data_IF_844523211973
#
_entry.id   IF_844523211973
#
_cell.length_a   1.000
_cell.length_b   1.000
_cell.length_c   1.000
_cell.angle_alpha   90.00
_cell.angle_beta   90.00
_cell.angle_gamma   90.00
#
_symmetry.space_group_name_H-M   'P 1'
#
loop_
_entity.id
_entity.type
_entity.pdbx_description
1 polymer ?
#
# COMPACT_ATOMS: atom_id res chain seq x y z
N UNK A 1 -15.00 -45.40 7.66
CA UNK A 1 -15.71 -45.25 6.21
C UNK A 1 -14.96 -44.43 4.86
N UNK A 2 -14.86 -45.07 3.65
CA UNK A 2 -13.98 -44.21 2.77
C UNK A 2 -15.36 -43.92 1.54
N UNK A 3 -15.06 -42.85 1.45
CA UNK A 3 -15.54 -42.99 -0.03
C UNK A 3 -14.70 -42.05 -1.48
N UNK A 4 -14.56 -42.72 -2.30
CA UNK A 4 -13.95 -42.58 -3.31
C UNK A 4 -14.93 -42.24 -4.97
N UNK A 5 -14.18 -41.13 -5.55
CA UNK A 5 -15.34 -40.78 -6.65
C UNK A 5 -14.48 -40.06 -7.52
N UNK A 6 -14.29 -41.17 -8.69
CA UNK A 6 -13.84 -40.57 -9.89
C UNK A 6 -14.80 -40.03 -11.31
N UNK A 7 -14.39 -38.13 -11.49
CA UNK A 7 -14.46 -38.20 -12.87
C UNK A 7 -13.99 -37.75 -13.98
N UNK A 8 -14.51 -38.12 -15.46
CA UNK A 8 -13.46 -38.23 -16.59
C UNK A 8 -13.24 -36.46 -16.43
N UNK A 9 -11.84 -36.12 -16.80
CA UNK A 9 -11.01 -35.38 -16.48
C UNK A 9 -10.86 -34.39 -15.25
N UNK A 10 -11.08 -35.08 -14.33
CA UNK A 10 -10.47 -34.20 -12.85
C UNK A 10 -9.74 -35.60 -11.76
N UNK A 11 -8.82 -35.00 -11.29
CA UNK A 11 -8.00 -35.52 -10.27
C UNK A 11 -9.13 -36.58 -9.30
N UNK A 12 -8.97 -38.23 -8.98
CA UNK A 12 -9.78 -38.82 -8.00
C UNK A 12 -9.60 -38.48 -6.79
N UNK A 13 -10.80 -38.06 -6.24
CA UNK A 13 -11.06 -37.42 -4.83
C UNK A 13 -11.30 -38.93 -4.01
N UNK A 14 -10.58 -39.19 -2.91
CA UNK A 14 -10.76 -39.90 -1.45
C UNK A 14 -10.94 -39.13 -0.34
N UNK A 15 -11.61 -39.61 0.48
CA UNK A 15 -11.89 -39.02 1.89
C UNK A 15 -12.48 -40.16 3.05
N UNK A 16 -11.78 -40.37 3.98
CA UNK A 16 -12.22 -41.42 4.78
C UNK A 16 -12.38 -40.63 6.16
N UNK A 17 -13.21 -41.72 6.74
CA UNK A 17 -13.51 -40.75 8.38
C UNK A 17 -13.59 -42.19 8.89
N UNK A 18 -13.82 -42.45 10.02
CA UNK A 18 -13.95 -43.10 11.31
C UNK A 18 -15.03 -42.49 12.30
N UNK A 19 -16.26 -43.38 12.21
CA UNK A 19 -17.27 -43.48 13.21
C UNK A 19 -17.62 -44.22 14.07
N UNK A 20 -18.24 -44.12 15.20
CA UNK A 20 -19.00 -44.99 16.24
C UNK A 20 -19.80 -46.22 15.99
N UNK A 21 -20.99 -45.96 15.06
CA UNK A 21 -21.85 -47.01 14.52
C UNK A 21 -21.74 -46.80 12.80
N UNK A 22 -22.26 -48.05 12.44
CA UNK A 22 -22.70 -47.71 10.81
C UNK A 22 -23.68 -47.15 10.71
N UNK A 23 -24.41 -46.83 10.95
CA UNK A 23 -25.34 -45.44 10.50
C UNK A 23 -25.27 -44.63 10.68
N UNK A 24 -24.15 -44.19 11.54
CA UNK A 24 -23.41 -42.68 11.21
C UNK A 24 -22.77 -42.47 10.36
N UNK A 25 -21.80 -43.68 9.70
CA UNK A 25 -21.15 -44.03 8.87
C UNK A 25 -21.89 -43.60 7.18
N UNK A 26 -22.87 -44.48 6.83
CA UNK A 26 -23.82 -44.08 6.14
C UNK A 26 -24.73 -43.23 5.99
N UNK A 27 -25.00 -42.30 6.82
CA UNK A 27 -25.48 -40.71 6.79
C UNK A 27 -24.40 -39.71 6.10
N UNK A 28 -23.15 -40.12 6.95
CA UNK A 28 -22.44 -39.13 6.49
C UNK A 28 -22.14 -39.16 5.26
N UNK A 29 -21.83 -40.85 4.52
CA UNK A 29 -21.32 -40.98 3.50
C UNK A 29 -22.41 -40.44 1.97
N UNK A 30 -23.86 -40.64 2.42
CA UNK A 30 -24.43 -39.98 1.48
C UNK A 30 -24.78 -38.64 1.43
N UNK A 31 -24.86 -38.17 2.98
CA UNK A 31 -24.48 -36.27 2.78
C UNK A 31 -23.31 -35.82 2.06
N UNK A 32 -21.87 -36.49 2.68
CA UNK A 32 -20.99 -36.04 1.77
C UNK A 32 -20.67 -36.24 0.23
N UNK A 33 -21.40 -37.76 0.10
CA UNK A 33 -21.58 -38.07 -1.35
C UNK A 33 -22.36 -36.67 -2.44
N UNK A 34 -23.62 -36.28 -1.93
CA UNK A 34 -24.24 -34.88 -2.32
C UNK A 34 -23.63 -33.91 -1.94
N UNK A 35 -22.98 -33.47 -0.94
CA UNK A 35 -21.94 -32.26 -1.09
C UNK A 35 -20.84 -32.81 -2.44
N UNK A 36 -20.07 -33.48 -2.69
CA UNK A 36 -19.36 -33.42 -3.77
C UNK A 36 -19.93 -33.57 -5.03
N UNK A 37 -20.98 -33.98 -5.23
CA UNK A 37 -21.52 -34.59 -6.70
C UNK A 37 -22.32 -33.19 -7.04
N UNK A 38 -22.69 -32.08 -6.08
CA UNK A 38 -22.97 -30.15 -6.64
C UNK A 38 -21.89 -29.75 -7.23
N UNK A 39 -22.26 -28.78 -8.17
CA UNK A 39 -21.49 -28.52 -9.16
C UNK A 39 -20.25 -27.24 -8.65
N UNK A 40 -18.73 -27.78 -9.10
CA UNK A 40 -17.87 -27.14 -7.85
C UNK A 40 -17.66 -27.84 -6.66
N UNK A 41 -18.32 -28.99 -5.98
CA UNK A 41 -18.05 -30.08 -4.65
C UNK A 41 -16.87 -29.93 -4.52
N UNK A 42 -16.24 -31.29 -5.00
CA UNK A 42 -14.92 -31.59 -5.38
C UNK A 42 -13.97 -30.55 -4.81
N UNK A 43 -13.81 -29.67 -6.22
CA UNK A 43 -13.13 -28.01 -5.75
C UNK A 43 -13.06 -27.52 -4.44
N UNK A 44 -14.42 -26.91 -4.29
CA UNK A 44 -14.65 -26.67 -2.60
C UNK A 44 -13.88 -27.80 -1.61
N UNK A 45 -13.85 -28.72 -1.55
CA UNK A 45 -13.80 -29.84 -0.86
C UNK A 45 -11.94 -29.90 -0.93
N UNK A 46 -11.14 -29.51 -1.89
CA UNK A 46 -9.90 -29.23 -1.86
C UNK A 46 -9.55 -28.10 -1.24
N UNK A 47 -10.18 -27.15 -1.43
CA UNK A 47 -9.99 -25.76 -0.42
C UNK A 47 -10.47 -25.80 0.91
N UNK A 48 -10.98 -27.08 1.53
CA UNK A 48 -11.34 -26.98 2.64
C UNK A 48 -10.64 -26.41 3.60
N UNK A 49 -10.90 -25.61 4.42
CA UNK A 49 -10.15 -25.34 5.24
C UNK A 49 -9.25 -23.96 5.47
N UNK A 50 -8.52 -23.56 3.98
CA UNK A 50 -7.74 -22.79 3.12
C UNK A 50 -8.17 -21.38 3.79
N UNK A 51 -7.59 -20.60 4.58
CA UNK A 51 -7.68 -19.21 5.33
C UNK A 51 -7.77 -18.10 4.06
N UNK A 52 -8.08 -16.99 4.42
CA UNK A 52 -7.83 -16.04 3.74
C UNK A 52 -6.22 -15.74 3.93
N UNK A 53 -5.18 -15.98 5.41
CA UNK A 53 -4.64 -15.86 5.98
C UNK A 53 -3.64 -16.96 4.07
N UNK A 54 -3.57 -18.14 4.59
CA UNK A 54 -3.07 -18.36 3.08
C UNK A 54 -3.02 -17.97 1.83
N UNK A 55 -4.11 -17.83 1.35
CA UNK A 55 -4.69 -16.42 0.04
C UNK A 55 -3.60 -15.63 -0.07
N UNK A 56 -3.16 -14.71 1.31
CA UNK A 56 -2.23 -13.60 1.15
C UNK A 56 -0.96 -13.78 1.16
N UNK A 57 -0.65 -15.05 2.02
CA UNK A 57 1.09 -15.77 1.93
C UNK A 57 1.16 -16.35 0.30
N UNK A 58 0.35 -16.68 0.25
CA UNK A 58 0.56 -17.49 -1.73
C UNK A 58 0.59 -16.02 -2.41
N UNK A 59 -0.08 -15.47 -2.21
CA UNK A 59 -0.16 -13.91 -3.18
C UNK A 59 0.85 -13.32 -2.77
N UNK A 60 1.73 -12.92 -1.86
CA UNK A 60 3.15 -12.24 -1.44
C UNK A 60 4.23 -13.29 -2.05
N UNK A 61 3.64 -14.76 -2.28
CA UNK A 61 5.13 -15.22 -2.75
C UNK A 61 5.12 -15.20 -4.10
N UNK A 62 4.02 -15.30 -4.69
CA UNK A 62 3.95 -15.78 -6.88
C UNK A 62 3.72 -14.33 -7.03
N UNK A 63 3.00 -12.52 -6.40
CA UNK A 63 2.79 -11.74 -6.99
C UNK A 63 3.58 -10.17 -6.23
N UNK A 64 4.16 -10.59 -5.13
CA UNK A 64 5.11 -9.54 -4.74
C UNK A 64 6.98 -9.79 -4.88
N UNK A 65 6.92 -10.08 -5.69
CA UNK A 65 8.28 -10.71 -5.37
C UNK A 65 8.62 -9.08 -6.79
N UNK A 66 9.43 -8.10 -6.60
CA UNK A 66 10.09 -7.06 -6.70
C UNK A 66 9.17 -5.57 -6.51
N UNK A 67 8.10 -6.08 -5.78
CA UNK A 67 6.51 -5.15 -5.03
C UNK A 67 7.90 -4.04 -4.19
N UNK A 68 7.15 -2.82 -4.28
CA UNK A 68 7.91 -1.64 -3.21
C UNK A 68 7.53 -2.03 -2.16
N UNK A 69 8.35 -1.53 -1.79
CA UNK A 69 8.28 -1.67 0.21
C UNK A 69 7.03 -1.49 0.62
N UNK A 70 6.28 -0.55 0.66
CA UNK A 70 4.87 0.05 0.81
C UNK A 70 3.55 -1.41 0.89
N UNK A 71 3.87 -1.43 -0.79
CA UNK A 71 2.98 -2.46 -1.03
C UNK A 71 3.01 -3.53 0.15
N UNK A 72 4.36 -4.17 -0.07
CA UNK A 72 4.36 -5.63 1.00
C UNK A 72 3.88 -4.87 2.30
N UNK A 73 4.16 -4.16 2.73
CA UNK A 73 3.74 -3.61 4.18
C UNK A 73 2.27 -3.89 4.34
N UNK A 74 1.91 -2.90 3.45
CA UNK A 74 0.09 -2.64 3.55
C UNK A 74 -0.33 -4.01 3.69
N UNK A 75 -0.02 -5.03 3.08
CA UNK A 75 -0.60 -6.60 2.72
C UNK A 75 -0.41 -7.10 4.15
N UNK A 76 1.42 -7.50 4.55
CA UNK A 76 1.58 -8.00 5.79
C UNK A 76 0.09 -7.03 7.17
N UNK A 77 0.38 -5.83 6.57
CA UNK A 77 -0.73 -5.82 7.88
C UNK A 77 -1.60 -6.02 8.15
N UNK A 78 -2.88 -6.28 6.78
CA UNK A 78 -3.72 -7.27 6.87
C UNK A 78 -4.17 -8.28 7.77
N UNK A 79 -2.50 -8.90 7.52
CA UNK A 79 -2.11 -10.69 8.32
C UNK A 79 -2.80 -10.04 9.90
N UNK A 80 -2.92 -9.03 10.18
CA UNK A 80 -2.45 -8.92 11.92
C UNK A 80 -3.93 -8.70 12.19
N UNK A 81 -5.20 -8.77 11.65
CA UNK A 81 -6.89 -8.76 11.59
C UNK A 81 -7.17 -10.01 11.75
N UNK A 82 -8.28 -10.30 12.66
CA UNK A 82 -9.22 -11.31 12.42
C UNK A 82 -9.64 -11.55 10.79
N UNK A 83 -10.28 -10.80 10.01
CA UNK A 83 -10.37 -11.49 8.86
C UNK A 83 -9.74 -12.35 8.27
N UNK A 84 -8.01 -12.43 8.34
CA UNK A 84 -7.47 -13.41 7.73
C UNK A 84 -7.46 -15.19 8.36
N UNK A 85 -8.21 -15.28 9.28
CA UNK A 85 -8.56 -16.54 9.78
C UNK A 85 -9.98 -17.03 9.26
N UNK A 86 -10.73 -15.97 8.40
CA UNK A 86 -11.92 -16.94 7.83
C UNK A 86 -11.44 -17.48 6.50
N UNK A 87 -12.22 -18.49 6.32
CA UNK A 87 -11.88 -19.38 5.76
C UNK A 87 -12.26 -19.16 3.76
N UNK A 88 -11.84 -19.23 2.95
CA UNK A 88 -11.75 -18.24 2.26
C UNK A 88 -13.35 -18.66 1.02
N UNK A 89 -13.75 -19.97 1.48
CA UNK A 89 -14.97 -20.32 1.21
C UNK A 89 -15.93 -20.03 2.11
N UNK A 90 -15.79 -19.16 3.13
CA UNK A 90 -17.01 -19.01 4.12
C UNK A 90 -16.84 -17.40 4.17
N UNK A 91 -16.10 -16.62 3.33
CA UNK A 91 -15.85 -15.21 3.50
C UNK A 91 -17.58 -14.52 3.37
N UNK A 92 -18.00 -14.00 3.91
CA UNK A 92 -18.72 -13.25 4.04
C UNK A 92 -18.96 -11.93 4.31
N UNK A 93 -20.08 -11.07 3.43
CA UNK A 93 -20.19 -9.44 3.40
C UNK A 93 -19.71 -9.00 4.31
N UNK A 94 -20.74 -9.73 5.82
CA UNK A 94 -20.54 -9.35 7.31
C UNK A 94 -19.44 -9.41 8.03
N UNK A 95 -18.36 -10.38 7.67
CA UNK A 95 -17.36 -10.16 8.19
C UNK A 95 -16.50 -8.97 7.60
N UNK A 96 -16.26 -8.99 5.97
CA UNK A 96 -15.57 -7.85 5.27
C UNK A 96 -15.90 -6.68 5.81
N UNK A 97 -17.33 -6.85 6.38
CA UNK A 97 -17.87 -4.90 6.98
C UNK A 97 -17.15 -5.06 8.56
N UNK A 98 -17.52 -5.99 9.40
CA UNK A 98 -17.18 -5.76 10.78
C UNK A 98 -15.42 -5.56 10.52
N UNK A 99 -14.70 -6.23 9.72
CA UNK A 99 -13.28 -5.74 9.47
C UNK A 99 -12.89 -4.06 9.40
N UNK A 100 -13.46 -3.47 8.15
CA UNK A 100 -14.07 -2.14 7.93
C UNK A 100 -14.36 -1.55 9.18
N UNK A 101 -15.09 -1.99 10.28
CA UNK A 101 -15.28 -1.21 10.94
C UNK A 101 -14.55 -0.85 11.99
N UNK A 102 -13.92 -2.12 12.57
CA UNK A 102 -12.63 -2.49 13.78
C UNK A 102 -11.60 -1.34 12.68
N UNK A 103 -11.26 -1.46 11.83
CA UNK A 103 -10.38 -0.28 11.52
C UNK A 103 -10.98 0.95 11.96
N UNK A 104 -11.66 1.27 11.42
CA UNK A 104 -12.82 3.00 12.03
C UNK A 104 -12.54 2.82 13.40
N UNK A 105 -13.13 2.20 14.31
CA UNK A 105 -13.01 2.16 15.44
C UNK A 105 -11.80 2.46 15.96
N UNK A 106 -10.60 2.17 15.36
CA UNK A 106 -9.55 2.46 15.64
C UNK A 106 -8.20 3.52 14.71
N UNK A 107 -9.36 4.62 14.66
CA UNK A 107 -9.15 6.17 14.64
C UNK A 107 -8.44 6.21 12.70
N UNK A 108 -8.26 4.73 11.89
CA UNK A 108 -7.60 5.38 10.60
C UNK A 108 -8.73 5.72 9.84
N UNK A 109 -8.69 6.61 8.97
CA UNK A 109 -8.82 7.71 7.98
C UNK A 109 -9.70 6.70 6.87
N UNK A 110 -11.28 6.55 6.45
CA UNK A 110 -11.72 5.97 5.61
C UNK A 110 -11.31 5.79 3.89
N UNK A 111 -10.06 6.38 3.75
CA UNK A 111 -8.87 5.89 3.09
C UNK A 111 -8.10 5.02 2.99
N UNK A 112 -7.79 4.63 4.26
CA UNK A 112 -6.52 4.15 4.72
C UNK A 112 -7.63 2.35 4.67
N UNK A 113 -8.93 2.70 5.47
CA UNK A 113 -9.85 1.13 5.31
C UNK A 113 -9.93 0.87 3.73
N UNK A 114 -10.02 1.75 3.09
CA UNK A 114 -9.99 1.46 1.49
C UNK A 114 -9.29 0.79 1.35
N UNK A 115 -8.24 0.56 1.39
CA UNK A 115 -6.78 0.33 0.66
C UNK A 115 -6.64 -1.35 1.05
N UNK A 116 -7.33 -1.16 2.41
CA UNK A 116 -7.48 -2.71 3.26
C UNK A 116 -8.41 -3.72 2.13
N UNK A 117 -9.48 -3.00 2.08
CA UNK A 117 -10.52 -3.45 0.88
C UNK A 117 -9.96 -3.95 -0.62
N UNK A 118 -9.26 -2.74 -0.90
CA UNK A 118 -8.55 -2.48 -1.76
C UNK A 118 -7.59 -4.03 -2.23
N UNK A 119 -6.94 -4.54 -1.59
CA UNK A 119 -5.90 -5.68 -1.32
C UNK A 119 -6.72 -6.49 -1.11
N UNK A 120 -7.71 -6.66 -0.27
CA UNK A 120 -9.02 -7.83 -0.32
C UNK A 120 -9.35 -8.56 -1.49
N UNK A 121 -10.14 -7.32 -2.58
CA UNK A 121 -10.57 -7.47 -4.08
C UNK A 121 -9.43 -7.54 -4.38
N UNK A 122 -8.30 -7.90 -5.05
CA UNK A 122 -6.89 -7.92 -5.73
C UNK A 122 -7.08 -9.13 -5.18
N UNK A 123 -6.51 -10.12 -4.07
CA UNK A 123 -6.50 -11.12 -3.62
C UNK A 123 -7.22 -12.09 -3.96
N UNK A 124 -8.70 -11.96 -3.62
CA UNK A 124 -9.73 -12.68 -4.03
C UNK A 124 -10.18 -12.99 -4.96
N UNK A 125 -9.80 -11.95 -6.16
CA UNK A 125 -9.70 -12.16 -7.63
C UNK A 125 -8.50 -13.02 -7.89
N UNK A 126 -7.49 -12.86 -7.60
CA UNK A 126 -6.53 -13.63 -7.83
C UNK A 126 -6.80 -15.07 -7.54
N UNK A 127 -7.43 -15.01 -6.34
CA UNK A 127 -7.58 -16.45 -6.34
C UNK A 127 -8.43 -17.10 -7.01
N UNK A 128 -9.63 -16.99 -7.51
CA UNK A 128 -10.77 -17.26 -8.23
C UNK A 128 -9.78 -17.59 -9.54
N UNK A 129 -8.94 -16.52 -10.27
CA UNK A 129 -8.49 -16.31 -11.57
C UNK A 129 -7.66 -17.22 -11.47
N UNK A 130 -6.70 -17.34 -11.01
CA UNK A 130 -5.37 -18.34 -10.90
C UNK A 130 -5.73 -19.21 -10.24
N UNK A 131 -5.66 -19.73 -8.65
CA UNK A 131 -5.86 -20.86 -8.49
C UNK A 131 -7.61 -21.52 -8.13
N UNK A 132 -8.11 -21.00 -8.91
CA UNK A 132 -9.51 -21.62 -9.42
C UNK A 132 -9.70 -21.66 -7.62
N UNK A 133 -10.00 -21.01 -6.82
CA UNK A 133 -10.42 -21.19 -5.27
C UNK A 133 -12.15 -20.98 -5.55
N UNK A 134 -13.15 -21.48 -4.54
CA UNK A 134 -14.45 -20.95 -5.42
C UNK A 134 -14.76 -19.63 -4.31
N UNK A 135 -14.54 -18.80 -4.25
CA UNK A 135 -14.78 -17.69 -3.69
C UNK A 135 -15.81 -16.78 -3.70
N UNK A 136 -17.33 -16.69 -3.42
CA UNK A 136 -18.04 -15.84 -3.92
C UNK A 136 -17.90 -14.17 -3.53
N UNK A 137 -17.30 -13.82 -4.78
CA UNK A 137 -17.00 -12.22 -5.36
C UNK A 137 -18.27 -11.53 -5.06
N UNK A 138 -19.49 -11.75 -5.13
CA UNK A 138 -20.56 -11.24 -4.94
C UNK A 138 -20.53 -10.68 -3.44
N UNK A 139 -20.22 -11.63 -2.34
CA UNK A 139 -20.31 -11.01 -1.13
C UNK A 139 -18.82 -9.75 -0.94
N UNK A 140 -17.72 -9.91 -1.64
CA UNK A 140 -16.89 -8.78 -1.53
C UNK A 140 -17.35 -7.47 -2.22
N UNK A 141 -18.10 -7.60 -3.57
CA UNK A 141 -18.71 -6.67 -4.13
C UNK A 141 -19.83 -5.88 -3.62
N UNK A 142 -20.64 -6.51 -2.55
CA UNK A 142 -21.84 -5.95 -1.84
C UNK A 142 -21.56 -5.23 -0.94
N UNK A 143 -20.26 -5.89 0.18
CA UNK A 143 -19.56 -5.33 1.14
C UNK A 143 -19.15 -4.39 0.82
N UNK A 144 -18.28 -3.88 -0.40
CA UNK A 144 -17.70 -3.10 -0.83
C UNK A 144 -18.34 -1.64 -1.50
N UNK A 145 -19.56 -1.78 -1.85
CA UNK A 145 -20.56 -1.19 -2.07
C UNK A 145 -21.58 -0.23 -1.00
N UNK A 146 -21.93 -1.37 -0.16
CA UNK A 146 -22.23 -0.81 1.48
C UNK A 146 -21.39 -0.01 2.08
N UNK A 147 -19.98 -0.22 2.21
CA UNK A 147 -19.30 0.77 2.89
C UNK A 147 -18.80 1.83 2.45
N UNK A 148 -18.58 2.17 1.34
CA UNK A 148 -19.03 3.30 0.35
C UNK A 148 -19.54 3.86 0.56
N UNK A 149 -21.47 3.57 0.33
CA UNK A 149 -22.44 4.35 0.87
C UNK A 149 -22.74 4.92 2.01
N UNK A 150 -22.09 4.23 3.15
CA UNK A 150 -21.66 4.38 4.74
C UNK A 150 -20.30 5.28 4.92
N UNK A 151 -19.82 5.59 3.84
CA UNK A 151 -18.78 6.71 4.32
C UNK A 151 -17.12 5.35 4.84
N UNK A 152 -17.87 4.57 5.58
CA UNK A 152 -16.43 4.13 6.05
C UNK A 152 -15.33 3.08 4.85
N UNK A 153 -15.64 3.63 3.90
CA UNK A 153 -14.32 3.92 2.99
C UNK A 153 -14.60 5.09 1.87
N UNK A 154 -13.87 5.71 1.60
CA UNK A 154 -14.10 6.75 0.52
C UNK A 154 -12.54 7.29 0.20
N UNK A 155 -12.07 8.05 -1.36
CA UNK A 155 -11.14 8.28 -2.24
C UNK A 155 -10.57 8.90 -0.95
N UNK A 156 -8.95 9.17 -0.88
CA UNK A 156 -8.33 10.14 0.08
C UNK A 156 -8.71 11.66 -0.55
N UNK A 157 -9.40 12.32 0.53
CA UNK A 157 -9.39 14.03 -0.06
C UNK A 157 -8.14 14.64 -0.83
N UNK A 158 -8.63 15.03 -1.85
CA UNK A 158 -8.00 16.63 -2.39
C UNK A 158 -7.10 17.50 -1.81
N UNK A 159 -5.91 17.53 -1.94
CA UNK A 159 -4.73 18.64 -1.51
C UNK A 159 -4.89 19.91 -2.13
N UNK A 160 -5.74 20.85 -1.75
CA UNK A 160 -5.67 21.57 -3.07
C UNK A 160 -4.91 23.51 -2.36
N UNK A 161 -4.88 23.25 -1.24
CA UNK A 161 -4.19 24.11 -0.57
C UNK A 161 -2.59 24.33 -1.18
N UNK A 162 -2.58 25.42 -1.01
CA UNK A 162 -0.57 25.99 -0.73
C UNK A 162 -0.54 26.86 -0.08
N UNK A 163 1.36 26.98 0.58
CA UNK A 163 1.29 27.30 1.80
C UNK A 163 1.10 28.86 1.31
N UNK A 164 1.39 29.67 2.18
CA UNK A 164 1.44 31.23 2.21
C UNK A 164 2.76 31.64 1.92
N UNK A 165 3.00 32.66 1.81
CA UNK A 165 4.28 33.46 2.38
C UNK A 165 4.78 33.15 3.17
N UNK A 166 3.52 33.54 4.20
CA UNK A 166 4.01 33.98 5.46
C UNK A 166 3.89 32.42 6.45
N UNK A 167 3.46 31.60 5.85
CA UNK A 167 3.66 30.16 6.22
C UNK A 167 5.13 30.24 5.57
N UNK A 168 5.57 29.92 4.66
CA UNK A 168 6.58 29.70 4.12
C UNK A 168 7.88 30.64 4.91
N UNK A 169 7.63 31.63 5.47
CA UNK A 169 8.61 32.65 6.32
C UNK A 169 8.74 31.35 7.17
N UNK A 170 7.70 31.13 7.98
CA UNK A 170 7.63 30.96 9.48
C UNK A 170 8.25 29.10 9.93
N UNK A 171 8.03 28.45 8.56
CA UNK A 171 9.07 26.73 8.39
C UNK A 171 10.20 27.19 7.89
N UNK A 172 10.67 28.53 7.13
CA UNK A 172 12.02 29.00 7.28
C UNK A 172 12.79 29.41 8.42
N UNK A 173 12.48 30.05 9.19
CA UNK A 173 12.50 30.81 10.58
C UNK A 173 12.91 29.29 11.05
N UNK A 174 11.67 28.57 11.21
CA UNK A 174 11.80 27.59 11.90
C UNK A 174 13.43 26.59 11.76
N UNK A 175 13.66 26.24 10.46
CA UNK A 175 14.93 25.52 10.22
C UNK A 175 16.25 26.31 10.22
N UNK A 176 16.12 27.52 10.23
CA UNK A 176 17.59 28.26 10.35
C UNK A 176 17.65 28.82 11.70
N UNK A 177 16.72 28.35 12.83
CA UNK A 177 16.51 28.13 14.51
C UNK A 177 17.39 26.72 14.76
N UNK A 178 16.74 25.67 13.70
CA UNK A 178 17.23 24.41 14.44
C UNK A 178 18.34 24.11 13.84
N UNK A 179 19.09 24.59 12.39
CA UNK A 179 20.14 24.41 11.82
C UNK A 179 21.59 25.65 13.47
N UNK A 180 20.97 26.61 13.91
CA UNK A 180 21.91 26.92 15.15
C UNK A 180 21.73 26.09 16.05
N UNK A 181 20.87 26.03 16.36
CA UNK A 181 20.93 24.80 17.73
C UNK A 181 21.54 23.69 17.45
N UNK A 182 21.28 23.22 15.90
CA UNK A 182 22.52 21.51 16.36
C UNK A 182 22.94 22.13 14.69
N UNK A 183 24.02 22.63 14.94
CA UNK A 183 24.86 23.02 13.77
C UNK A 183 25.38 21.82 13.06
N UNK A 184 25.41 20.57 14.02
CA UNK A 184 25.67 19.27 13.04
C UNK A 184 24.57 18.54 12.95
N UNK A 185 23.18 19.38 12.78
CA UNK A 185 21.93 18.41 12.15
C UNK A 185 22.48 18.66 10.15
N UNK A 186 23.54 17.63 9.63
CA UNK A 186 23.58 17.88 8.50
C UNK A 186 23.00 17.88 7.25
N UNK A 187 21.20 18.08 7.41
CA UNK A 187 20.42 18.47 6.52
C UNK A 187 20.17 19.75 6.56
N UNK A 188 20.59 20.55 5.35
CA UNK A 188 20.37 22.05 4.71
C UNK A 188 18.29 22.30 4.46
N UNK A 189 17.57 21.73 5.58
CA UNK A 189 16.22 21.96 4.94
C UNK A 189 15.79 22.73 4.36
N UNK A 190 16.25 24.34 4.82
CA UNK A 190 16.06 25.50 4.21
C UNK A 190 16.98 25.68 2.70
N UNK A 191 17.14 25.30 1.88
CA UNK A 191 17.95 24.98 0.41
C UNK A 191 17.03 23.84 -0.06
N UNK A 192 16.71 22.49 0.63
CA UNK A 192 16.11 21.95 0.34
C UNK A 192 14.56 22.03 -0.02
N UNK A 193 13.70 23.37 0.92
CA UNK A 193 12.69 23.65 0.65
C UNK A 193 12.58 24.37 -0.49
N UNK A 194 13.38 25.48 -0.27
CA UNK A 194 13.54 26.53 -1.30
C UNK A 194 14.00 25.75 -3.07
N UNK A 195 14.73 24.67 -2.73
CA UNK A 195 14.58 24.34 -4.44
C UNK A 195 13.97 23.51 -4.60
N UNK A 196 12.90 22.54 -3.61
CA UNK A 196 11.85 22.82 -4.09
C UNK A 196 10.21 23.01 -4.35
N UNK A 197 10.35 24.23 -3.92
CA UNK A 197 9.82 25.59 -4.08
C UNK A 197 9.77 26.08 -6.13
N UNK A 198 11.17 26.13 -6.27
CA UNK A 198 11.91 26.67 -7.14
C UNK A 198 11.66 25.49 -8.37
N UNK A 199 12.27 24.17 -8.00
CA UNK A 199 12.22 23.43 -8.99
C UNK A 199 10.84 22.42 -9.80
N UNK A 200 9.77 22.46 -8.51
CA UNK A 200 8.51 21.75 -7.83
C UNK A 200 8.69 20.39 -8.44
N UNK A 201 9.90 19.75 -7.64
CA UNK A 201 10.48 18.76 -7.80
C UNK A 201 10.10 17.48 -6.42
N UNK A 202 9.93 16.35 -6.68
CA UNK A 202 9.16 15.44 -5.29
C UNK A 202 11.11 15.68 -4.38
N UNK A 203 10.28 15.00 -3.42
CA UNK A 203 11.51 14.96 -2.14
C UNK A 203 12.31 13.62 -2.46
N UNK A 204 11.88 12.62 -3.04
CA UNK A 204 12.42 11.42 -3.51
C UNK A 204 12.92 11.99 -4.86
N UNK A 205 12.84 13.16 -5.67
CA UNK A 205 13.90 12.85 -6.71
C UNK A 205 15.07 13.98 -6.83
N UNK A 206 14.65 15.03 -5.76
CA UNK A 206 15.84 15.68 -5.04
C UNK A 206 17.03 14.87 -4.65
N UNK A 207 16.75 14.20 -4.22
CA UNK A 207 17.57 13.68 -3.04
C UNK A 207 18.38 12.69 -3.79
N UNK A 208 17.97 12.45 -5.05
CA UNK A 208 19.11 11.37 -6.14
C UNK A 208 19.33 12.55 -7.81
N UNK A 209 19.32 13.77 -7.48
CA UNK A 209 19.80 14.23 -8.38
C UNK A 209 21.28 14.31 -8.14
N UNK A 210 22.30 13.85 -9.44
CA UNK A 210 23.57 14.23 -9.48
C UNK A 210 23.93 15.15 -10.53
N UNK A 211 25.56 15.06 -9.75
CA UNK A 211 25.97 16.00 -10.43
C UNK A 211 26.28 16.10 -11.90
N UNK A 212 26.24 14.80 -12.37
CA UNK A 212 26.71 14.19 -13.93
C UNK A 212 25.10 14.74 -14.89
N UNK A 213 24.05 14.55 -13.57
CA UNK A 213 22.82 14.61 -14.49
C UNK A 213 22.56 16.25 -15.09
N UNK A 214 23.24 17.24 -14.00
CA UNK A 214 23.23 18.72 -14.05
C UNK A 214 23.99 19.48 -15.50
N UNK A 215 23.29 20.69 -16.54
CA UNK A 215 23.90 20.95 -17.01
C UNK A 215 23.96 22.32 -16.95
N UNK A 216 24.78 23.26 -16.45
CA UNK A 216 24.53 24.54 -15.98
C UNK A 216 24.38 25.47 -16.95
N UNK A 217 25.10 25.57 -18.21
CA UNK A 217 24.73 26.50 -19.81
C UNK A 217 23.73 26.16 -19.90
N UNK A 218 23.01 25.03 -20.21
CA UNK A 218 21.57 24.71 -20.72
C UNK A 218 20.36 24.98 -19.97
N UNK A 219 21.12 25.26 -18.09
CA UNK A 219 20.31 25.75 -16.89
C UNK A 219 19.39 24.70 -16.61
N UNK A 220 19.65 23.48 -17.01
CA UNK A 220 18.30 22.05 -16.89
C UNK A 220 19.19 20.93 -16.23
N UNK A 221 18.20 20.18 -15.79
CA UNK A 221 18.86 18.92 -15.14
C UNK A 221 17.92 17.60 -15.45
N UNK A 222 18.57 16.40 -15.13
CA UNK A 222 17.76 15.11 -14.89
C UNK A 222 17.33 14.41 -13.90
N UNK A 223 16.26 14.17 -13.98
CA UNK A 223 15.68 13.28 -13.03
C UNK A 223 15.52 11.80 -13.44
N UNK A 224 16.67 10.89 -12.89
CA UNK A 224 16.41 9.86 -13.57
C UNK A 224 14.77 8.67 -12.90
N UNK A 225 14.51 7.83 -13.78
CA UNK A 225 13.43 7.06 -13.10
C UNK A 225 12.67 7.63 -12.69
N UNK A 226 12.06 8.62 -13.29
CA UNK A 226 11.10 9.41 -12.82
C UNK A 226 9.58 9.13 -12.77
N UNK A 227 9.23 9.16 -11.46
CA UNK A 227 7.99 8.66 -10.92
C UNK A 227 7.18 8.49 -11.90
N UNK A 228 6.26 7.31 -12.73
CA UNK A 228 5.26 6.76 -13.37
C UNK A 228 4.17 5.91 -12.48
N UNK A 229 2.68 6.03 -12.50
CA UNK A 229 2.01 4.79 -12.43
C UNK A 229 2.54 3.35 -12.83
N UNK A 230 3.01 3.62 -13.99
CA UNK A 230 3.30 2.31 -14.59
C UNK A 230 4.51 1.53 -15.64
N UNK A 231 5.68 2.94 -15.23
CA UNK A 231 6.94 2.45 -15.86
C UNK A 231 7.54 3.08 -15.28
N UNK A 232 8.28 3.06 -13.98
CA UNK A 232 9.31 3.72 -13.98
C UNK A 232 10.71 3.83 -14.31
N UNK A 233 11.33 2.67 -14.50
CA UNK A 233 12.70 2.20 -14.84
C UNK A 233 12.84 2.75 -16.34
N UNK A 234 14.10 3.35 -16.74
CA UNK A 234 14.12 3.73 -17.50
C UNK A 234 13.31 5.34 -18.01
N UNK A 235 12.35 5.86 -17.30
CA UNK A 235 11.94 7.27 -17.34
C UNK A 235 12.90 8.14 -16.97
N UNK A 236 13.41 8.42 -17.94
CA UNK A 236 14.26 9.86 -17.50
C UNK A 236 13.61 10.88 -18.20
N UNK A 237 13.70 12.30 -17.37
CA UNK A 237 12.87 13.55 -17.77
C UNK A 237 14.13 14.43 -17.44
N UNK A 238 14.13 15.37 -18.38
CA UNK A 238 15.06 16.68 -18.28
C UNK A 238 14.07 17.79 -17.62
N UNK A 239 14.23 18.78 -16.97
CA UNK A 239 13.55 19.67 -16.43
C UNK A 239 14.45 21.00 -16.49
N UNK A 240 13.51 21.95 -16.63
CA UNK A 240 14.35 23.53 -16.45
C UNK A 240 14.86 23.87 -15.47
N UNK A 241 15.54 24.58 -15.12
CA UNK A 241 16.31 25.01 -13.57
C UNK A 241 15.86 26.41 -13.65
N UNK A 242 15.16 26.94 -12.53
CA UNK A 242 15.00 28.45 -12.67
C UNK A 242 16.26 29.22 -11.88
N UNK A 243 16.59 30.36 -12.47
CA UNK A 243 17.88 30.94 -11.76
C UNK A 243 17.89 30.58 -9.97
N UNK A 244 16.76 30.75 -9.04
CA UNK A 244 17.09 30.53 -7.65
C UNK A 244 17.13 29.36 -7.69
N UNK A 245 16.75 28.14 -8.36
CA UNK A 245 16.87 26.99 -7.85
C UNK A 245 18.76 26.45 -8.52
N UNK A 246 19.28 26.89 -9.22
CA UNK A 246 20.59 26.79 -10.06
C UNK A 246 21.80 27.70 -8.71
N UNK A 247 21.17 28.67 -8.28
CA UNK A 247 22.03 29.69 -7.16
C UNK A 247 21.87 28.35 -5.97
N UNK A 248 20.49 27.83 -5.75
CA UNK A 248 21.05 26.95 -4.67
C UNK A 248 21.61 25.64 -4.58
N UNK A 249 21.79 25.23 -6.15
CA UNK A 249 22.46 23.95 -6.43
C UNK A 249 23.81 23.91 -6.11
N UNK A 250 24.35 25.79 -6.67
CA UNK A 250 25.75 26.13 -6.77
C UNK A 250 26.10 25.90 -5.09
N UNK A 251 25.53 26.15 -3.92
CA UNK A 251 25.96 26.29 -2.91
C UNK A 251 26.34 24.59 -2.33
N UNK A 252 25.45 23.75 -3.07
CA UNK A 252 25.48 22.82 -1.61
C UNK A 252 27.24 22.12 -2.27
N UNK A 253 27.68 21.28 -1.34
CA UNK A 253 28.88 20.74 -1.37
C UNK A 253 29.52 19.98 -2.29
N UNK A 254 30.41 20.20 -2.73
CA UNK A 254 30.94 18.97 -4.24
C UNK A 254 31.76 17.97 -3.47
N UNK A 255 31.61 17.09 -3.09
CA UNK A 255 32.20 15.84 -2.56
C UNK A 255 32.99 14.92 -3.63
N UNK A 256 34.20 14.36 -4.06
CA UNK A 256 34.90 13.33 -4.68
C UNK A 256 33.91 11.83 -4.91
N UNK A 257 33.14 10.99 -3.51
CA UNK A 257 33.11 9.88 -3.28
C UNK A 257 31.62 10.13 -3.27
N UNK A 258 30.81 11.24 -3.56
CA UNK A 258 28.99 11.17 -3.43
C UNK A 258 29.13 12.63 -4.79
N UNK A 259 28.24 11.55 -5.88
CA UNK A 259 27.89 12.13 -6.73
C UNK A 259 26.39 12.98 -7.17
N UNK A 260 25.66 12.72 -5.71
CA UNK A 260 24.78 13.96 -5.60
C UNK A 260 24.64 14.70 -5.30
N UNK A 261 23.65 16.34 -5.58
CA UNK A 261 23.95 17.24 -4.80
C UNK A 261 23.20 17.61 -3.78
N UNK A 262 21.95 16.72 -3.44
CA UNK A 262 21.14 16.83 -2.03
C UNK A 262 21.66 15.04 -2.17
N UNK A 263 22.58 15.03 -1.04
CA UNK A 263 22.97 13.27 -0.17
C UNK A 263 22.20 13.21 0.94
N UNK A 264 21.23 13.10 1.00
CA UNK A 264 20.17 13.40 2.12
C UNK A 264 19.43 12.54 1.97
N UNK A 265 18.75 11.87 3.33
CA UNK A 265 17.68 10.34 3.67
C UNK A 265 16.24 11.41 3.28
N UNK A 266 15.47 11.39 2.36
CA UNK A 266 14.23 11.50 1.78
C UNK A 266 13.53 11.46 2.88
N UNK A 267 13.40 10.00 3.97
CA UNK A 267 13.16 9.84 5.20
C UNK A 267 12.99 10.91 6.22
N UNK A 268 14.47 11.21 6.20
CA UNK A 268 15.07 11.80 7.51
C UNK A 268 14.11 13.34 6.64
N UNK A 269 14.13 13.91 5.75
CA UNK A 269 13.96 15.39 5.31
C UNK A 269 12.74 15.20 5.52
N UNK A 270 11.80 14.30 5.42
CA UNK A 270 9.97 14.16 6.04
C UNK A 270 10.06 13.97 7.14
N UNK A 271 10.61 13.59 7.67
CA UNK A 271 10.44 13.54 9.17
C UNK A 271 10.92 15.22 9.77
N UNK A 272 11.89 15.68 8.85
CA UNK A 272 12.13 17.30 9.68
C UNK A 272 11.31 18.51 8.79
N UNK A 273 10.28 17.92 8.10
CA UNK A 273 9.52 18.52 7.25
C UNK A 273 8.42 18.60 7.99
N UNK A 274 7.69 17.42 8.68
CA UNK A 274 6.32 16.90 9.00
C UNK A 274 6.63 17.87 10.81
N UNK A 275 7.82 17.78 11.55
CA UNK A 275 8.21 18.55 12.76
C UNK A 275 7.97 20.28 12.68
N UNK A 276 8.47 21.11 11.54
CA UNK A 276 8.23 22.03 11.10
C UNK A 276 7.04 22.62 10.99
N UNK A 277 6.42 21.99 10.09
CA UNK A 277 4.69 21.97 10.03
C UNK A 277 3.69 21.45 10.98
N UNK A 278 3.87 20.74 11.92
CA UNK A 278 3.06 20.49 13.06
C UNK A 278 2.36 21.50 13.86
N UNK A 279 3.13 22.94 14.28
CA UNK A 279 2.37 23.93 14.72
C UNK A 279 1.54 24.81 13.67
N UNK A 280 1.98 24.91 12.59
CA UNK A 280 1.39 25.48 11.40
C UNK A 280 -0.34 24.72 11.58
N UNK A 281 -0.04 23.36 11.59
CA UNK A 281 -1.99 23.10 11.35
C UNK A 281 -2.46 23.21 12.71
N UNK A 282 -2.01 23.37 13.60
CA UNK A 282 -2.80 23.74 14.96
C UNK A 282 -3.60 24.83 14.96
N UNK A 283 -2.55 26.18 14.33
CA UNK A 283 -3.25 27.56 14.45
C UNK A 283 -4.59 27.63 13.58
N UNK A 284 -4.50 26.42 12.59
CA UNK A 284 -5.79 26.78 11.84
C UNK A 284 -7.33 25.67 13.04
N UNK A 285 -7.40 25.27 13.69
CA UNK A 285 -8.16 25.03 14.58
C UNK A 285 -8.68 25.36 16.08
N UNK A 286 -7.66 26.85 15.78
CA UNK A 286 -7.94 27.57 17.28
C UNK A 286 -8.89 29.37 16.74
N UNK A 287 -9.23 29.18 16.01
CA UNK A 287 -10.23 30.58 15.60
C UNK A 287 -11.51 29.97 15.93
N UNK A 288 -12.10 29.77 16.65
CA UNK A 288 -13.80 30.06 16.69
C UNK A 288 -13.84 31.77 17.47
#
# INVERSE_FOLDING_TARGET
MQIRIARTGQADYSESKTFPKKAMAAEWAKRRELELSAPGGILAAKWKGVTLHDAIERYLHEFADGAGRSKRATIEQLQRFPIVRVKITELSSEQIIDHAQVRRRSGVKPSTTAQDITWLGIILKTAVAAWRMPVDLNEFESAKLLLRSKGLISRPGSRDRRPTLEEIKQVRAYFQRSQKIRPSAIIPMEDIMDFAIASARRQEEITRLTWDDLDEVAMTCWVRDAKHPRQKMGNHKRFKLTHEAMVIIQRQPRKQDEPRIFPYSGKSTGTRWRAATADLTQQKWTLV
#
